data_IF_340041061570
#
_entry.id   IF_340041061570
#
_cell.length_a   1.000
_cell.length_b   1.000
_cell.length_c   1.000
_cell.angle_alpha   90.00
_cell.angle_beta   90.00
_cell.angle_gamma   90.00
#
_symmetry.space_group_name_H-M   'P 1'
#
loop_
_entity.id
_entity.type
_entity.pdbx_description
1 polymer ?
#
# COMPACT_ATOMS: atom_id res chain seq x y z
N UNK A 1 -17.37 19.26 17.47
CA UNK A 1 -16.34 18.12 18.18
C UNK A 1 -15.47 17.83 17.58
N UNK A 2 -14.29 18.27 18.00
CA UNK A 2 -12.99 18.03 16.77
C UNK A 2 -12.50 16.50 16.94
N UNK A 3 -12.15 15.98 15.95
CA UNK A 3 -11.18 14.37 15.99
C UNK A 3 -9.94 14.25 15.42
N UNK A 4 -8.69 13.92 16.07
CA UNK A 4 -8.09 13.34 16.03
C UNK A 4 -7.93 12.51 14.86
N UNK A 5 -7.62 12.32 13.93
CA UNK A 5 -7.42 10.91 12.84
C UNK A 5 -6.06 10.31 12.62
N UNK A 6 -6.27 9.43 13.10
CA UNK A 6 -4.26 8.74 12.76
C UNK A 6 -4.58 7.58 12.03
N UNK A 7 -4.38 7.30 10.50
CA UNK A 7 -3.90 6.10 9.76
C UNK A 7 -2.55 5.89 9.50
N UNK A 8 -2.46 4.95 8.88
CA UNK A 8 -1.39 4.29 8.93
C UNK A 8 -1.19 3.21 7.86
N UNK A 9 -0.14 2.86 7.03
CA UNK A 9 -0.34 2.13 5.68
C UNK A 9 0.74 1.31 5.88
N UNK A 10 0.53 -0.42 5.47
CA UNK A 10 1.85 -1.46 5.74
C UNK A 10 1.60 -2.17 4.68
N UNK A 11 2.10 -3.11 4.92
CA UNK A 11 3.65 -3.63 5.99
C UNK A 11 4.86 -3.32 5.54
N UNK A 12 5.01 -2.08 6.15
CA UNK A 12 6.24 -1.48 5.63
C UNK A 12 7.79 -2.31 5.69
N UNK A 13 7.58 -3.19 6.79
CA UNK A 13 9.00 -4.23 7.24
C UNK A 13 8.65 -4.87 6.01
N UNK A 14 7.83 -5.69 6.00
CA UNK A 14 7.36 -7.29 5.21
C UNK A 14 7.69 -6.93 3.86
N UNK A 15 7.50 -5.72 3.35
CA UNK A 15 7.87 -5.26 2.02
C UNK A 15 9.52 -4.91 1.85
N UNK A 16 9.91 -4.39 2.80
CA UNK A 16 11.56 -4.40 2.61
C UNK A 16 12.51 -5.78 2.69
N UNK A 17 12.07 -6.46 3.57
CA UNK A 17 12.43 -7.79 3.76
C UNK A 17 12.59 -8.62 2.57
N UNK A 18 11.60 -8.86 1.69
CA UNK A 18 11.30 -9.57 0.60
C UNK A 18 11.93 -8.86 -0.76
N UNK A 19 12.22 -7.29 -0.54
CA UNK A 19 13.41 -7.05 -1.88
C UNK A 19 14.75 -7.28 -1.77
N UNK A 20 14.90 -7.93 -3.48
CA UNK A 20 16.33 -8.95 -3.73
C UNK A 20 16.88 -7.73 -4.45
N UNK A 21 16.53 -6.42 -5.22
CA UNK A 21 17.43 -5.28 -5.55
C UNK A 21 17.15 -4.12 -4.70
N UNK A 22 18.25 -3.05 -4.95
CA UNK A 22 17.70 -1.51 -4.61
C UNK A 22 16.71 -1.35 -5.71
N UNK A 23 16.26 -1.96 -6.49
CA UNK A 23 14.81 -1.24 -7.17
C UNK A 23 13.84 -1.65 -7.11
N UNK A 24 13.98 -3.15 -6.02
CA UNK A 24 12.29 -3.60 -5.63
C UNK A 24 12.52 -2.67 -3.96
N UNK A 25 13.43 -2.40 -3.48
CA UNK A 25 13.24 -1.43 -2.43
C UNK A 25 12.98 -0.22 -2.36
N UNK A 26 13.16 0.62 -3.56
CA UNK A 26 12.84 1.60 -3.87
C UNK A 26 11.65 1.96 -4.28
N UNK A 27 10.83 0.61 -5.23
CA UNK A 27 9.53 0.78 -5.58
C UNK A 27 8.87 0.57 -4.31
N UNK A 28 8.99 -0.32 -3.55
CA UNK A 28 7.96 -0.50 -2.09
C UNK A 28 8.10 0.95 -1.54
N UNK A 29 9.18 1.71 -0.87
CA UNK A 29 8.90 2.57 -0.80
C UNK A 29 8.24 3.84 -1.25
N UNK A 30 8.20 3.94 -2.61
CA UNK A 30 7.47 4.80 -3.71
C UNK A 30 5.61 4.60 -3.48
N UNK A 31 5.93 3.21 -3.33
CA UNK A 31 4.49 2.58 -3.57
C UNK A 31 3.46 2.83 -2.08
N UNK A 32 4.44 2.89 -1.33
CA UNK A 32 4.02 3.23 -0.04
C UNK A 32 3.71 4.72 0.01
N UNK A 33 4.41 5.28 -0.47
CA UNK A 33 4.21 6.97 -0.34
C UNK A 33 2.81 7.12 -1.59
N UNK A 34 2.78 6.49 -2.33
CA UNK A 34 1.72 7.26 -3.55
C UNK A 34 0.58 6.68 -2.58
N UNK A 35 0.34 5.51 -1.78
CA UNK A 35 -0.88 5.40 -1.32
C UNK A 35 -1.43 6.58 -0.05
N UNK A 36 -0.01 6.42 0.59
CA UNK A 36 -0.19 7.47 1.45
C UNK A 36 -0.84 9.00 0.91
N UNK A 37 0.05 9.55 -0.14
CA UNK A 37 -0.35 10.72 -0.77
C UNK A 37 -2.08 10.22 -1.28
N UNK A 38 -2.38 9.28 -1.73
CA UNK A 38 -3.72 9.12 -2.43
C UNK A 38 -4.83 9.61 -0.92
N UNK A 39 -4.10 9.16 0.23
CA UNK A 39 -5.08 9.00 1.61
C UNK A 39 -5.18 10.74 1.89
N UNK A 40 -4.00 11.31 1.80
CA UNK A 40 -3.69 12.83 2.48
C UNK A 40 -4.50 13.68 1.55
N UNK A 41 -4.30 13.16 0.24
CA UNK A 41 -4.90 14.51 -0.25
C UNK A 41 -6.50 14.34 -0.68
N UNK A 42 -6.97 12.99 -0.18
CA UNK A 42 -8.39 12.83 -0.29
C UNK A 42 -9.00 13.99 0.86
N UNK A 43 -8.48 13.87 2.10
CA UNK A 43 -8.28 14.27 3.68
C UNK A 43 -8.32 15.81 3.10
N UNK A 44 -7.38 16.30 2.66
CA UNK A 44 -6.92 18.06 2.08
C UNK A 44 -7.61 18.52 1.19
N UNK A 45 -8.50 17.93 -0.08
CA UNK A 45 -9.56 17.51 -0.71
C UNK A 45 -11.34 18.30 0.12
N UNK A 46 -11.17 17.37 1.31
CA UNK A 46 -12.16 17.24 1.51
C UNK A 46 -12.73 18.47 2.92
N UNK A 47 -11.83 18.66 3.77
CA UNK A 47 -11.41 19.39 4.98
C UNK A 47 -10.32 20.22 5.24
N UNK A 48 -9.83 20.73 3.57
CA UNK A 48 -8.71 21.37 3.48
C UNK A 48 -7.28 20.82 3.71
N UNK A 49 -5.95 21.60 3.14
CA UNK A 49 -5.20 21.49 4.09
C UNK A 49 -4.16 21.62 5.23
N UNK A 50 -4.76 22.63 5.81
CA UNK A 50 -4.94 22.86 7.48
C UNK A 50 -5.40 21.78 8.24
N UNK A 51 -6.34 20.86 7.55
CA UNK A 51 -7.01 19.63 8.12
C UNK A 51 -5.31 18.58 8.61
N UNK A 52 -4.80 18.73 7.57
CA UNK A 52 -3.29 17.58 7.86
C UNK A 52 -2.41 18.58 8.86
N UNK A 53 -2.24 17.37 9.89
CA UNK A 53 -0.95 17.81 10.60
C UNK A 53 0.20 17.42 10.14
N UNK A 54 0.26 15.86 9.74
CA UNK A 54 1.18 14.91 8.81
C UNK A 54 0.73 14.40 8.08
N UNK A 55 1.14 14.14 6.31
CA UNK A 55 2.47 15.44 6.08
C UNK A 55 1.35 16.32 5.97
N UNK A 56 2.45 17.70 6.53
CA UNK A 56 2.21 18.56 6.20
C UNK A 56 2.64 19.43 5.21
N UNK A 57 1.62 19.58 3.75
CA UNK A 57 2.25 19.35 2.42
C UNK A 57 2.19 21.40 2.37
N UNK A 58 2.49 22.13 1.45
CA UNK A 58 2.75 23.67 0.77
C UNK A 58 1.60 23.75 0.22
N UNK A 59 1.31 23.01 -0.30
CA UNK A 59 0.04 22.75 -1.13
C UNK A 59 -0.79 21.08 -2.01
N UNK A 60 -1.95 21.34 -2.14
CA UNK A 60 -2.05 20.05 -2.14
C UNK A 60 -1.97 19.43 -3.75
N UNK A 61 -1.59 19.93 -4.15
CA UNK A 61 -1.12 19.82 -5.74
C UNK A 61 0.25 18.93 -5.26
N UNK A 62 1.20 19.12 -4.48
CA UNK A 62 1.82 18.33 -3.98
C UNK A 62 1.76 16.49 -3.68
N UNK A 63 0.25 16.48 -3.36
CA UNK A 63 -0.23 15.04 -2.94
C UNK A 63 -0.74 14.43 -3.74
N UNK A 64 -0.36 14.80 -5.22
CA UNK A 64 -0.80 14.45 -6.63
C UNK A 64 -0.16 13.15 -6.93
N UNK A 65 -0.72 12.27 -7.73
CA UNK A 65 -0.38 11.20 -7.91
C UNK A 65 1.03 11.72 -8.51
N UNK A 66 2.05 10.36 -8.26
CA UNK A 66 3.44 10.73 -9.59
C UNK A 66 4.53 11.93 -8.94
N UNK A 67 3.81 12.77 -7.66
CA UNK A 67 5.16 14.06 -7.64
C UNK A 67 6.30 13.43 -7.10
N UNK A 68 7.26 14.75 -7.03
CA UNK A 68 8.69 13.78 -6.07
C UNK A 68 8.49 13.83 -4.80
N UNK A 69 7.66 14.48 -4.38
CA UNK A 69 7.31 14.55 -2.52
C UNK A 69 7.03 13.46 -2.23
N UNK A 70 7.89 12.70 -1.30
CA UNK A 70 7.78 11.49 -0.59
C UNK A 70 6.65 11.74 0.89
N UNK A 71 6.24 11.08 1.12
CA UNK A 71 5.07 11.14 2.25
C UNK A 71 5.06 9.60 2.64
N UNK A 72 5.14 9.89 4.27
CA UNK A 72 5.45 8.54 5.04
C UNK A 72 4.33 8.26 5.29
N UNK A 73 4.35 6.61 5.78
CA UNK A 73 3.10 5.80 5.98
C UNK A 73 2.11 6.32 6.85
N UNK A 74 2.15 6.93 7.43
CA UNK A 74 1.01 7.60 8.58
C UNK A 74 0.64 9.01 8.23
N UNK A 75 -0.54 9.18 8.74
CA UNK A 75 -1.21 10.52 8.07
C UNK A 75 -1.66 11.29 9.66
N UNK A 76 -1.80 12.00 9.67
CA UNK A 76 -2.18 12.85 11.64
C UNK A 76 -2.96 13.85 10.75
N UNK A 77 -4.56 13.60 11.17
CA UNK A 77 -5.35 15.22 10.72
C UNK A 77 -6.48 15.27 11.85
N UNK A 78 -6.76 16.57 11.83
CA UNK A 78 -7.66 17.26 12.92
C UNK A 78 -8.88 17.59 11.75
N UNK A 79 -10.22 17.30 12.21
CA UNK A 79 -11.58 16.89 11.81
C UNK A 79 -11.87 17.55 12.62
N UNK A 80 -12.98 18.41 12.17
CA UNK A 80 -13.99 19.55 12.64
C UNK A 80 -15.58 18.56 12.98
N UNK A 81 -15.20 17.71 11.93
CA UNK A 81 -16.84 16.56 12.14
C UNK A 81 -15.64 15.10 11.58
N UNK A 82 -16.28 13.85 11.93
CA UNK A 82 -15.80 12.45 11.96
C UNK A 82 -17.22 11.87 10.90
N UNK A 83 -17.01 11.75 9.78
CA UNK A 83 -18.87 10.71 8.70
C UNK A 83 -18.42 9.53 9.62
N UNK A 84 -19.67 9.08 9.91
CA UNK A 84 -19.23 7.32 9.72
C UNK A 84 -19.03 7.00 8.20
N UNK A 85 -17.73 5.65 8.82
CA UNK A 85 -17.53 5.36 8.05
C UNK A 85 -15.96 5.86 7.65
N UNK A 86 -15.97 6.89 8.10
CA UNK A 86 -14.63 7.77 7.10
C UNK A 86 -13.36 6.63 7.22
N UNK A 87 -12.81 5.98 7.98
CA UNK A 87 -12.06 5.35 7.99
C UNK A 87 -11.78 3.97 6.57
N UNK A 88 -13.00 3.64 6.31
CA UNK A 88 -13.21 2.79 5.59
C UNK A 88 -13.25 2.92 4.22
N UNK A 89 -13.94 4.47 3.93
CA UNK A 89 -13.34 5.46 2.87
C UNK A 89 -12.29 6.14 2.83
N UNK A 90 -11.41 6.09 3.39
CA UNK A 90 -9.85 6.31 2.80
C UNK A 90 -9.15 4.86 2.87
N UNK A 91 -9.91 3.67 2.99
CA UNK A 91 -9.22 2.31 2.96
C UNK A 91 -9.50 2.05 1.06
N UNK A 92 -10.80 2.61 0.87
CA UNK A 92 -11.41 2.52 -0.41
C UNK A 92 -10.08 3.69 -1.45
N UNK A 93 -10.09 4.47 -1.21
CA UNK A 93 -9.48 5.43 -1.46
C UNK A 93 -7.88 4.74 -1.67
N UNK A 94 -7.38 4.10 -0.99
CA UNK A 94 -6.19 3.33 -0.81
C UNK A 94 -5.62 2.82 -1.96
N UNK A 95 -7.59 1.54 -1.70
CA UNK A 95 -7.45 0.43 -2.80
C UNK A 95 -7.17 1.14 -4.00
N UNK A 96 -8.53 1.97 -4.49
CA UNK A 96 -8.48 2.42 -5.88
C UNK A 96 -6.89 2.79 -6.13
N UNK A 97 -6.00 3.44 -5.32
CA UNK A 97 -4.79 3.84 -5.80
C UNK A 97 -4.00 2.56 -6.16
N UNK A 98 -3.85 1.64 -5.16
CA UNK A 98 -3.34 0.29 -5.60
C UNK A 98 -3.54 -0.35 -6.61
N UNK A 99 -5.05 -0.29 -6.85
CA UNK A 99 -5.29 -1.43 -8.46
C UNK A 99 -4.77 -0.37 -9.56
N UNK A 100 -5.14 0.76 -9.26
CA UNK A 100 -4.48 1.67 -10.19
C UNK A 100 -2.68 1.28 -10.61
N UNK A 101 -1.93 1.66 -9.75
CA UNK A 101 -1.02 0.75 -9.97
C UNK A 101 -0.66 -0.33 -10.17
N UNK A 102 -1.17 -1.42 -9.57
CA UNK A 102 -1.27 -2.58 -9.63
C UNK A 102 -1.85 -2.86 -11.76
N UNK A 103 -2.77 -2.56 -12.26
CA UNK A 103 -3.66 -2.70 -13.64
C UNK A 103 -1.93 -2.36 -14.76
N UNK A 104 -1.33 -0.63 -14.23
CA UNK A 104 -0.65 -0.02 -14.55
C UNK A 104 0.94 -1.00 -14.73
N UNK A 105 0.84 -2.05 -13.92
CA UNK A 105 2.33 -2.96 -13.77
C UNK A 105 1.74 -3.94 -14.74
N UNK A 106 0.52 -4.76 -14.76
CA UNK A 106 0.18 -5.91 -15.94
C UNK A 106 0.41 -5.66 -17.09
N UNK A 107 -0.65 -4.31 -17.56
CA UNK A 107 -0.47 -3.69 -18.76
C UNK A 107 1.23 -4.13 -19.76
N UNK A 108 2.28 -3.95 -18.34
CA UNK A 108 3.24 -4.37 -19.09
C UNK A 108 4.38 -5.57 -19.15
N UNK A 109 3.52 -6.51 -18.47
CA UNK A 109 3.65 -7.88 -18.98
C UNK A 109 3.22 -8.73 -19.55
N UNK A 110 4.28 -8.98 -20.62
CA UNK A 110 3.33 -9.80 -22.14
C UNK A 110 3.81 -11.21 -21.40
N UNK A 111 4.03 -11.90 -20.46
CA UNK A 111 3.90 -13.17 -20.08
C UNK A 111 2.81 -13.83 -19.55
N UNK A 112 2.54 -15.61 -19.88
CA UNK A 112 1.43 -15.91 -19.09
C UNK A 112 1.76 -15.75 -17.76
N UNK A 113 0.97 -15.06 -17.33
CA UNK A 113 0.43 -15.29 -15.58
C UNK A 113 -0.94 -15.23 -15.31
N UNK A 114 -1.36 -16.06 -13.96
CA UNK A 114 -2.35 -15.75 -13.48
C UNK A 114 -2.61 -14.18 -12.87
N UNK A 115 -3.68 -13.82 -13.78
CA UNK A 115 -3.92 -12.30 -13.35
C UNK A 115 -5.08 -12.26 -12.12
N UNK A 116 -5.91 -13.19 -12.26
CA UNK A 116 -6.95 -12.91 -10.80
C UNK A 116 -6.22 -13.46 -9.50
N UNK A 117 -5.32 -14.51 -9.75
CA UNK A 117 -4.62 -14.46 -8.16
C UNK A 117 -3.50 -13.67 -8.27
N UNK A 118 -3.06 -13.61 -9.04
CA UNK A 118 -1.86 -11.98 -9.09
C UNK A 118 -2.84 -10.74 -7.82
N UNK A 119 -4.01 -10.62 -8.22
CA UNK A 119 -5.02 -9.69 -7.91
C UNK A 119 -4.84 -9.60 -6.71
N UNK A 120 -5.86 -11.09 -6.63
CA UNK A 120 -5.89 -11.49 -4.73
C UNK A 120 -4.34 -11.18 -3.73
N UNK A 121 -3.48 -11.48 -4.47
CA UNK A 121 -1.73 -12.00 -3.42
C UNK A 121 -1.98 -10.04 -3.41
N UNK A 122 -2.20 -9.62 -4.53
CA UNK A 122 -1.87 -7.70 -4.30
C UNK A 122 -2.73 -7.04 -2.97
N UNK A 123 -3.78 -7.88 -2.80
CA UNK A 123 -4.95 -6.78 -2.07
C UNK A 123 -4.54 -7.77 -1.05
N UNK A 124 -4.51 -8.92 -0.88
CA UNK A 124 -3.90 -8.96 1.02
C UNK A 124 -2.55 -8.69 1.19
N UNK A 125 -1.97 -8.17 0.47
CA UNK A 125 -0.52 -7.42 0.85
C UNK A 125 -0.79 -6.37 1.37
N UNK A 126 -1.70 -5.57 1.72
CA UNK A 126 -1.73 -3.62 1.96
C UNK A 126 -2.66 -4.48 3.80
N UNK A 127 -1.79 -3.71 4.63
CA UNK A 127 -2.15 -3.33 5.84
C UNK A 127 -2.54 -1.68 6.10
N UNK A 128 -4.07 -1.66 7.00
CA UNK A 128 -4.27 -0.33 6.43
C UNK A 128 -4.81 0.03 8.10
N UNK A 129 -4.71 0.77 9.11
CA UNK A 129 -4.88 0.82 10.37
C UNK A 129 -4.97 1.93 10.55
N UNK A 130 -6.54 2.09 11.37
CA UNK A 130 -6.66 3.56 11.66
C UNK A 130 -7.52 3.57 12.93
N UNK A 131 -7.46 4.98 13.80
CA UNK A 131 -8.24 5.08 15.15
C UNK A 131 -8.08 6.78 14.91
N UNK A 132 -9.60 7.29 15.46
CA UNK A 132 -9.90 8.84 16.08
C UNK A 132 -10.44 8.73 17.17
N UNK A 133 -9.57 9.84 17.66
CA UNK A 133 -10.18 10.11 19.17
C UNK A 133 -11.00 11.88 19.13
N UNK A 134 -12.00 12.13 19.89
CA UNK A 134 -12.40 13.25 19.87
C UNK A 134 -12.12 14.31 21.12
N UNK A 135 -12.42 15.32 20.84
CA UNK A 135 -11.47 16.01 21.87
C UNK A 135 -12.32 17.85 21.64
N UNK A 136 -12.59 18.40 22.81
CA UNK A 136 -13.70 19.33 22.72
C UNK A 136 -12.90 20.90 22.82
N UNK A 137 -11.54 20.48 23.62
CA UNK A 137 -11.39 21.84 23.88
C UNK A 137 -9.62 21.90 23.42
N UNK A 138 -8.88 22.99 23.10
CA UNK A 138 -7.39 23.15 22.20
C UNK A 138 -6.43 22.43 23.43
N UNK A 139 -6.85 22.90 24.66
CA UNK A 139 -6.07 22.48 25.88
C UNK A 139 -6.47 20.75 25.56
N UNK A 140 -6.99 20.56 25.44
CA UNK A 140 -7.25 18.58 25.21
C UNK A 140 -6.41 17.91 24.45
N UNK A 141 -6.15 18.89 23.54
CA UNK A 141 -5.10 17.95 21.88
C UNK A 141 -4.06 17.39 22.22
N UNK A 142 -3.11 17.87 23.07
CA UNK A 142 -1.67 16.84 23.78
C UNK A 142 -1.93 15.57 23.95
N UNK A 143 -3.80 15.47 25.13
CA UNK A 143 -4.09 14.02 25.51
C UNK A 143 -4.64 13.45 24.32
N UNK A 144 -4.96 14.22 23.55
CA UNK A 144 -6.21 13.38 22.87
C UNK A 144 -5.13 12.76 21.68
N UNK A 145 -4.13 13.63 21.37
CA UNK A 145 -3.00 12.77 20.50
C UNK A 145 -2.44 11.93 21.47
N UNK A 146 -1.60 12.00 22.67
CA UNK A 146 -1.19 10.61 23.00
C UNK A 146 -2.06 9.38 22.92
N UNK A 147 -3.20 9.81 23.41
CA UNK A 147 -4.41 8.57 23.63
C UNK A 147 -4.32 7.94 22.30
N UNK A 148 -4.47 8.48 20.82
CA UNK A 148 -4.69 8.18 19.64
C UNK A 148 -3.54 7.48 18.88
N UNK A 149 -2.32 7.80 19.71
CA UNK A 149 -1.29 7.26 19.19
C UNK A 149 -1.01 5.82 19.96
N UNK A 150 -1.35 5.67 20.99
CA UNK A 150 -1.70 4.42 22.25
C UNK A 150 -2.52 3.32 21.46
N UNK A 151 -3.46 4.31 21.22
CA UNK A 151 -4.54 3.06 20.36
C UNK A 151 -3.99 2.80 19.04
N UNK A 152 -3.53 3.60 17.94
CA UNK A 152 -2.86 2.94 17.07
C UNK A 152 -1.97 2.06 17.20
N UNK A 153 -0.90 1.83 18.19
CA UNK A 153 0.04 1.09 18.39
C UNK A 153 -0.61 -0.30 19.14
N UNK A 154 -1.32 0.12 19.34
CA UNK A 154 -2.42 -1.11 20.20
C UNK A 154 -3.05 -1.93 18.77
N UNK A 155 -3.69 -1.25 18.11
CA UNK A 155 -4.70 -2.02 16.97
C UNK A 155 -3.60 -2.57 16.10
N UNK A 156 -2.65 -2.27 15.44
CA UNK A 156 -1.12 -2.74 15.00
C UNK A 156 -0.86 -3.99 15.54
N UNK A 157 -0.48 -4.21 16.87
CA UNK A 157 -0.20 -5.15 17.65
C UNK A 157 -1.18 -6.47 17.94
N UNK A 158 -2.52 -5.74 17.36
CA UNK A 158 -3.92 -6.50 18.16
C UNK A 158 -4.15 -6.47 16.22
N UNK A 159 -3.60 -6.98 15.08
CA UNK A 159 -3.74 -7.12 14.33
C UNK A 159 -4.91 -8.42 13.82
N UNK A 160 -5.68 -8.55 12.74
CA UNK A 160 -6.35 -9.59 12.49
C UNK A 160 -5.29 -10.48 11.75
N UNK A 161 -5.17 -12.00 12.09
CA UNK A 161 -4.58 -12.58 11.31
C UNK A 161 -5.47 -13.54 10.62
N UNK A 162 -5.96 -13.16 9.63
CA UNK A 162 -6.68 -13.99 8.40
C UNK A 162 -5.62 -14.84 8.11
N UNK A 163 -6.45 -16.22 7.61
CA UNK A 163 -5.78 -17.21 7.37
C UNK A 163 -5.77 -17.45 5.87
N UNK A 164 -4.69 -17.24 5.35
CA UNK A 164 -4.50 -17.52 3.68
C UNK A 164 -4.49 -18.92 3.60
N UNK A 165 -5.67 -18.92 2.46
CA UNK A 165 -5.51 -20.66 2.18
C UNK A 165 -5.16 -20.61 0.72
N UNK A 166 -3.32 -21.48 1.14
CA UNK A 166 -2.26 -21.15 0.19
C UNK A 166 -2.54 -22.68 -1.14
N UNK A 167 -2.18 -22.57 -2.12
CA UNK A 167 -2.27 -23.75 -3.52
C UNK A 167 -1.56 -24.80 -3.54
N UNK A 168 -1.63 -25.71 -3.86
CA UNK A 168 -0.62 -26.69 -3.98
C UNK A 168 -0.09 -26.13 -5.40
N UNK A 169 0.78 -25.17 -5.55
CA UNK A 169 1.75 -24.13 -6.55
C UNK A 169 3.22 -24.11 -6.29
N UNK A 170 4.02 -23.79 -6.91
CA UNK A 170 5.52 -23.51 -6.62
C UNK A 170 5.56 -22.20 -5.93
N UNK A 171 6.43 -22.18 -5.29
CA UNK A 171 6.89 -20.35 -4.47
C UNK A 171 7.34 -19.63 -5.34
N UNK A 172 6.68 -18.11 -5.26
CA UNK A 172 7.89 -17.38 -5.63
C UNK A 172 9.21 -17.40 -5.95
N UNK A 173 9.72 -17.51 -7.12
CA UNK A 173 11.46 -17.45 -7.13
C UNK A 173 11.86 -16.00 -6.54
N UNK A 174 11.20 -14.62 -6.15
CA UNK A 174 11.34 -13.68 -5.22
C UNK A 174 11.70 -13.74 -3.98
N UNK A 175 10.67 -14.46 -3.48
CA UNK A 175 10.71 -14.47 -1.71
C UNK A 175 10.56 -15.57 -1.18
N UNK A 176 9.86 -17.10 -2.05
CA UNK A 176 9.63 -17.72 -1.71
C UNK A 176 8.47 -18.17 -0.89
N UNK A 177 7.70 -16.64 -0.08
CA UNK A 177 6.95 -17.01 0.37
C UNK A 177 5.10 -17.38 -0.07
N UNK A 178 4.70 -16.33 -1.00
CA UNK A 178 3.61 -16.72 -2.03
C UNK A 178 4.03 -17.49 -2.98
N UNK A 179 2.69 -18.35 -3.13
CA UNK A 179 2.99 -19.40 -4.92
C UNK A 179 3.18 -18.15 -5.72
N UNK A 180 3.77 -19.00 -6.56
CA UNK A 180 4.17 -17.87 -8.55
C UNK A 180 2.93 -17.80 -8.89
N UNK A 181 2.64 -16.41 -9.41
CA UNK A 181 1.56 -16.18 -10.63
C UNK A 181 2.24 -17.02 -11.56
N UNK A 182 3.09 -17.11 -12.21
CA UNK A 182 3.92 -17.55 -13.44
C UNK A 182 3.68 -19.37 -13.27
N UNK A 183 2.96 -19.51 -14.41
CA UNK A 183 3.10 -21.29 -14.51
C UNK A 183 4.50 -21.81 -14.65
N UNK A 184 4.68 -23.02 -14.26
CA UNK A 184 5.81 -23.80 -14.70
C UNK A 184 6.46 -23.91 -16.08
N UNK A 185 5.54 -24.10 -16.67
CA UNK A 185 5.16 -24.52 -18.25
C UNK A 185 5.94 -22.94 -19.14
N UNK A 186 5.94 -21.65 -18.85
CA UNK A 186 6.45 -20.44 -18.78
C UNK A 186 8.10 -20.36 -18.54
N UNK A 187 8.68 -21.05 -17.50
CA UNK A 187 9.68 -21.03 -17.41
C UNK A 187 10.79 -21.90 -17.97
N UNK A 188 11.80 -21.38 -18.22
CA UNK A 188 13.22 -22.91 -19.46
C UNK A 188 12.89 -23.98 -18.39
N UNK A 189 13.06 -25.41 -19.14
CA UNK A 189 13.28 -26.51 -18.60
C UNK A 189 14.58 -26.93 -18.84
N UNK A 190 15.49 -26.01 -18.28
CA UNK A 190 16.83 -25.97 -18.48
C UNK A 190 17.22 -25.87 -19.46
N UNK A 191 18.81 -25.37 -19.72
CA UNK A 191 19.62 -25.44 -20.82
C UNK A 191 19.41 -25.62 -22.03
N UNK A 192 18.86 -26.70 -22.32
CA UNK A 192 18.64 -27.55 -23.43
C UNK A 192 17.36 -27.25 -24.07
N UNK A 193 16.54 -26.71 -23.00
CA UNK A 193 15.13 -26.32 -23.90
C UNK A 193 15.15 -25.56 -25.04
N UNK A 194 14.42 -26.17 -26.30
CA UNK A 194 15.01 -25.61 -27.92
C UNK A 194 13.83 -24.19 -27.28
N UNK A 195 12.78 -24.03 -26.47
CA UNK A 195 12.17 -22.49 -26.34
C UNK A 195 13.13 -21.76 -25.15
N UNK A 196 14.16 -21.95 -24.36
CA UNK A 196 14.68 -21.18 -23.77
C UNK A 196 14.62 -19.76 -23.98
N UNK A 197 15.16 -19.42 -25.11
CA UNK A 197 15.33 -18.06 -24.97
C UNK A 197 14.00 -17.18 -25.74
N UNK A 198 13.34 -17.53 -26.50
CA UNK A 198 11.57 -17.23 -26.45
C UNK A 198 11.04 -16.83 -24.86
N UNK A 199 10.96 -18.11 -24.15
CA UNK A 199 10.40 -18.15 -23.12
C UNK A 199 11.05 -16.79 -22.27
N UNK A 200 12.36 -16.94 -22.34
CA UNK A 200 13.30 -15.81 -21.57
C UNK A 200 12.53 -14.44 -21.89
N UNK A 201 12.70 -14.39 -23.40
CA UNK A 201 11.87 -12.86 -23.81
C UNK A 201 10.49 -12.61 -23.39
N UNK A 202 9.63 -13.71 -23.52
CA UNK A 202 8.69 -13.21 -23.08
C UNK A 202 7.86 -13.14 -21.86
N UNK A 203 9.13 -13.41 -20.87
CA UNK A 203 9.05 -12.93 -19.48
C UNK A 203 9.92 -11.94 -18.91
N UNK A 204 10.80 -11.38 -20.06
CA UNK A 204 12.09 -10.19 -19.46
C UNK A 204 10.78 -9.03 -20.14
N UNK A 205 10.77 -9.40 -21.33
CA UNK A 205 10.31 -7.54 -21.88
C UNK A 205 8.76 -7.02 -21.07
N UNK A 206 9.02 -6.40 -20.34
CA UNK A 206 8.22 -5.60 -20.06
C UNK A 206 8.28 -3.75 -20.91
N UNK A 207 7.64 -3.43 -21.85
CA UNK A 207 7.54 -2.15 -22.36
C UNK A 207 8.26 -0.99 -21.63
N UNK A 208 9.35 -0.73 -22.02
CA UNK A 208 9.61 0.92 -20.98
C UNK A 208 9.00 2.07 -21.47
#
# INVERSE_FOLDING_TARGET
>A
MTHIFICAIGPVQDFIATARRSRDLWYGSWMLSELSKAAACFIAENYGEKSLIFPSPDNISALYPETEVSVANKIVAVLETLPEKFGEKIQEVIATRLDTLQENAFDKIMGQYNKDFAKEQVKDLLEYYWVSVKYDKESDYSHARDQAERLLATRKNTRNFENFQGDYLPKSSLDGARESVIPETAYPQGNRDPQRDEKIRKLVTAQA
#
